data_IF_637126579294
#
_entry.id   IF_637126579294
#
_cell.length_a   1.000
_cell.length_b   1.000
_cell.length_c   1.000
_cell.angle_alpha   90.00
_cell.angle_beta   90.00
_cell.angle_gamma   90.00
#
_symmetry.space_group_name_H-M   'P 1'
#
loop_
_entity.id
_entity.type
_entity.pdbx_description
1 polymer ?
#
# COMPACT_ATOMS: atom_id res chain seq x y z
N UNK A 1 7.97 -16.17 -10.12
CA UNK A 1 6.58 -17.03 -10.10
C UNK A 1 6.65 -17.58 -8.92
N UNK A 2 6.17 -17.73 -7.54
CA UNK A 2 6.27 -18.73 -6.05
C UNK A 2 5.16 -19.09 -5.90
N UNK A 3 4.57 -20.75 -6.47
CA UNK A 3 3.82 -21.49 -6.33
C UNK A 3 2.85 -21.07 -4.82
N UNK A 4 1.21 -20.70 -4.95
CA UNK A 4 0.60 -20.24 -4.23
C UNK A 4 -0.40 -21.39 -3.37
N UNK A 5 -0.44 -22.75 -3.75
CA UNK A 5 -1.24 -23.56 -3.53
C UNK A 5 -0.44 -24.69 -2.28
N UNK A 6 1.00 -24.50 -1.80
CA UNK A 6 1.53 -24.61 -0.66
C UNK A 6 2.21 -23.91 -0.22
N UNK A 7 2.12 -23.49 1.23
CA UNK A 7 3.03 -23.20 2.33
C UNK A 7 2.63 -22.11 2.78
N UNK A 8 2.94 -21.01 3.65
CA UNK A 8 2.74 -20.06 4.67
C UNK A 8 1.42 -19.36 4.74
N UNK A 9 0.82 -19.09 3.13
CA UNK A 9 -0.39 -18.32 3.09
C UNK A 9 -1.27 -19.90 2.83
N UNK A 10 -1.76 -21.07 3.03
CA UNK A 10 -2.14 -22.04 3.49
C UNK A 10 -2.50 -21.54 4.98
N UNK A 11 -1.87 -21.14 5.85
CA UNK A 11 -2.11 -20.83 7.01
C UNK A 11 -3.13 -19.70 7.45
N UNK A 12 -4.82 -20.17 7.29
CA UNK A 12 -5.82 -19.01 7.14
C UNK A 12 -5.27 -17.92 8.53
N UNK A 13 -4.75 -18.26 10.01
CA UNK A 13 -4.73 -17.77 11.24
C UNK A 13 -3.43 -16.21 10.57
N UNK A 14 -3.33 -15.05 10.70
CA UNK A 14 -1.98 -14.34 10.23
C UNK A 14 -1.39 -14.11 11.15
N UNK A 15 -1.54 -14.35 13.16
CA UNK A 15 -0.92 -14.44 14.19
C UNK A 15 0.00 -15.42 13.84
N UNK A 16 -0.64 -16.63 13.40
CA UNK A 16 0.41 -17.86 13.03
C UNK A 16 1.46 -17.62 11.95
N UNK A 17 0.78 -16.89 11.38
CA UNK A 17 1.78 -16.91 9.98
C UNK A 17 2.85 -15.53 10.55
N UNK A 18 2.67 -14.74 11.46
CA UNK A 18 3.42 -13.53 11.73
C UNK A 18 4.17 -14.18 12.82
N UNK A 19 4.15 -15.40 13.52
CA UNK A 19 4.72 -15.90 14.26
C UNK A 19 6.54 -17.00 13.70
N UNK A 20 5.54 -17.53 12.69
CA UNK A 20 6.22 -18.31 11.25
C UNK A 20 7.82 -17.40 10.40
N UNK A 21 7.06 -16.27 10.21
CA UNK A 21 7.99 -14.95 9.42
C UNK A 21 8.60 -14.92 10.54
N UNK A 22 8.67 -14.44 11.50
CA UNK A 22 9.54 -13.48 12.62
C UNK A 22 10.77 -14.74 12.76
N UNK A 23 10.17 -16.36 12.57
CA UNK A 23 11.31 -17.20 13.14
C UNK A 23 12.25 -17.23 11.31
N UNK A 24 11.51 -17.02 10.49
CA UNK A 24 12.21 -16.82 9.29
C UNK A 24 13.38 -16.22 9.23
N UNK A 25 13.04 -14.81 10.04
CA UNK A 25 13.27 -13.40 9.82
C UNK A 25 14.77 -14.00 10.99
N UNK A 26 14.57 -14.36 11.67
CA UNK A 26 15.72 -14.67 12.95
C UNK A 26 17.22 -15.42 12.40
N UNK A 27 16.58 -16.29 11.07
CA UNK A 27 17.39 -17.51 10.81
C UNK A 27 18.07 -16.27 9.59
N UNK A 28 17.05 -15.69 8.62
CA UNK A 28 17.56 -15.11 7.52
C UNK A 28 16.72 -13.53 7.35
N UNK A 29 18.14 -13.24 8.05
CA UNK A 29 17.80 -11.21 8.45
C UNK A 29 17.70 -10.27 6.91
N UNK A 30 18.68 -10.88 6.45
CA UNK A 30 19.01 -9.96 5.33
C UNK A 30 17.49 -10.81 3.62
N UNK A 31 16.67 -11.57 4.22
CA UNK A 31 15.48 -11.70 2.96
C UNK A 31 14.46 -11.12 2.84
N UNK A 32 14.34 -10.27 2.10
CA UNK A 32 13.27 -9.52 2.16
C UNK A 32 11.56 -9.56 2.44
N UNK A 33 11.83 -10.80 1.50
CA UNK A 33 10.18 -11.53 1.60
C UNK A 33 9.44 -11.98 2.95
N UNK A 34 9.73 -12.13 3.62
CA UNK A 34 9.35 -12.32 4.77
C UNK A 34 8.83 -11.24 6.24
N UNK A 35 9.87 -10.14 6.05
CA UNK A 35 9.37 -8.67 6.34
C UNK A 35 8.19 -8.07 5.50
N UNK A 36 8.02 -8.54 4.14
CA UNK A 36 7.43 -7.50 3.52
C UNK A 36 6.09 -8.25 3.71
N UNK A 37 5.87 -9.71 3.45
CA UNK A 37 4.60 -10.34 4.53
C UNK A 37 4.11 -10.15 5.97
N UNK A 38 4.74 -10.03 6.59
CA UNK A 38 4.68 -9.52 8.19
C UNK A 38 3.65 -8.38 8.02
N UNK A 39 5.00 -7.12 7.54
CA UNK A 39 4.58 -5.66 7.50
C UNK A 39 2.61 -5.75 6.94
N UNK A 40 2.57 -6.57 5.98
CA UNK A 40 1.39 -6.95 5.68
C UNK A 40 -0.06 -7.17 5.95
N UNK A 41 0.63 -8.65 7.21
CA UNK A 41 -0.08 -8.91 8.09
C UNK A 41 -0.44 -8.02 9.56
N UNK A 42 0.25 -7.49 9.74
CA UNK A 42 0.78 -6.24 10.80
C UNK A 42 -0.97 -5.33 10.06
N UNK A 43 -0.45 -4.82 9.27
CA UNK A 43 -1.35 -3.82 8.25
C UNK A 43 -2.78 -4.25 8.77
N UNK A 44 -3.29 -5.71 8.10
CA UNK A 44 -4.49 -5.98 8.09
C UNK A 44 -4.75 -6.84 9.42
N UNK A 45 -4.21 -6.93 10.44
CA UNK A 45 -4.40 -6.83 11.90
C UNK A 45 -4.84 -5.66 12.51
N UNK A 46 -4.65 -4.45 11.68
CA UNK A 46 -4.84 -2.90 12.61
C UNK A 46 -4.00 -3.20 13.39
N UNK A 47 -2.56 -3.72 13.54
CA UNK A 47 -1.19 -3.40 14.91
C UNK A 47 -0.47 -2.73 13.70
N UNK A 48 -1.03 -1.05 13.80
CA UNK A 48 -0.59 -0.35 13.01
C UNK A 48 0.81 0.00 13.66
N UNK A 49 1.14 0.51 14.61
CA UNK A 49 2.39 0.88 15.20
C UNK A 49 3.19 -0.02 15.23
N UNK A 50 2.96 -1.34 15.37
CA UNK A 50 3.95 -2.57 14.91
C UNK A 50 4.16 -2.80 13.46
N UNK A 51 3.28 -2.50 12.43
CA UNK A 51 3.55 -2.68 10.98
C UNK A 51 4.78 -1.08 11.24
N UNK A 52 4.45 -0.07 11.83
CA UNK A 52 5.32 0.98 11.55
C UNK A 52 6.52 0.64 11.77
N UNK A 53 6.63 0.41 13.23
CA UNK A 53 8.52 -0.24 13.16
C UNK A 53 8.96 -1.32 12.74
N UNK A 54 7.79 -2.16 12.30
CA UNK A 54 8.90 -3.26 11.58
C UNK A 54 8.86 -2.32 10.11
N UNK A 55 8.26 -1.70 9.28
CA UNK A 55 8.89 -0.32 8.40
C UNK A 55 10.05 -0.69 8.57
N UNK A 56 10.69 0.56 9.93
CA UNK A 56 11.52 1.32 9.77
C UNK A 56 12.78 0.51 10.66
N UNK A 57 12.37 -0.67 10.89
CA UNK A 57 13.61 -1.68 10.73
C UNK A 57 13.76 -1.97 9.39
N UNK A 58 12.90 -2.41 8.44
CA UNK A 58 13.18 -3.06 7.18
C UNK A 58 14.08 -1.61 6.47
N UNK A 59 13.72 -0.54 6.58
CA UNK A 59 13.89 0.42 5.96
C UNK A 59 15.88 0.06 6.68
N UNK A 60 16.17 0.67 7.57
CA UNK A 60 17.70 0.53 8.15
C UNK A 60 18.00 -0.46 7.90
N UNK A 61 17.66 -1.79 7.52
CA UNK A 61 18.68 -3.01 7.37
C UNK A 61 19.12 -3.39 6.01
N UNK A 62 17.77 -2.90 4.92
CA UNK A 62 17.68 -3.87 3.74
C UNK A 62 17.81 -2.47 3.20
N UNK A 63 17.46 -1.19 3.24
CA UNK A 63 17.04 -0.17 2.43
C UNK A 63 15.84 0.11 1.94
N UNK A 64 15.74 1.06 0.75
CA UNK A 64 14.21 1.16 0.03
C UNK A 64 13.92 0.87 -0.58
N UNK A 65 12.49 -0.08 -0.32
CA UNK A 65 12.24 -0.59 -2.08
C UNK A 65 10.54 -0.40 -2.25
N UNK A 66 10.21 -0.79 -3.46
CA UNK A 66 8.75 -0.41 -4.19
C UNK A 66 8.45 -1.33 -2.68
N UNK A 67 7.80 -2.66 -3.07
CA UNK A 67 6.89 -3.27 -1.54
C UNK A 67 6.83 -2.18 -0.49
N UNK A 68 7.60 -2.43 0.29
CA UNK A 68 7.61 -1.52 1.97
C UNK A 68 7.00 0.15 1.02
N UNK A 69 7.53 0.60 0.21
CA UNK A 69 6.91 2.19 -0.20
C UNK A 69 5.48 1.70 0.18
N UNK A 70 5.04 0.78 -0.80
CA UNK A 70 3.41 0.47 -0.87
C UNK A 70 2.97 0.45 0.33
N UNK A 71 3.40 -0.35 1.18
CA UNK A 71 2.78 -0.82 2.36
C UNK A 71 3.12 -0.03 3.59
N UNK A 72 4.06 1.60 3.28
CA UNK A 72 4.00 2.90 3.90
C UNK A 72 2.71 3.68 3.57
N UNK A 73 2.06 3.28 2.09
CA UNK A 73 1.16 4.08 1.64
C UNK A 73 0.15 3.38 2.19
N UNK A 74 -0.05 2.10 2.12
CA UNK A 74 -1.03 1.37 2.64
C UNK A 74 -1.45 1.53 4.32
N UNK A 75 -0.37 1.52 4.73
CA UNK A 75 -0.71 1.30 6.56
C UNK A 75 -1.38 3.16 7.26
N UNK A 76 -0.67 4.17 6.09
CA UNK A 76 -1.42 5.53 6.28
C UNK A 76 -2.98 5.65 5.93
N UNK A 77 -3.17 4.91 4.85
CA UNK A 77 -4.35 4.75 4.46
C UNK A 77 -5.25 3.91 5.06
N UNK A 78 -4.98 2.48 5.72
CA UNK A 78 -5.62 1.91 6.68
C UNK A 78 -6.04 2.84 8.12
N UNK A 79 -4.88 3.40 8.82
CA UNK A 79 -4.94 4.41 9.83
C UNK A 79 -5.85 5.36 9.90
N UNK A 80 -6.21 5.93 8.42
CA UNK A 80 -7.45 6.91 8.19
C UNK A 80 -8.43 5.99 8.30
N UNK A 81 -8.26 4.99 7.82
CA UNK A 81 -9.76 4.11 7.34
C UNK A 81 -10.52 4.02 9.00
N UNK A 82 -9.23 2.94 9.44
CA UNK A 82 -9.61 1.91 10.74
C UNK A 82 -9.44 2.45 12.36
N UNK A 83 -9.01 3.79 12.35
CA UNK A 83 -8.95 4.05 13.09
C UNK A 83 -9.89 4.35 13.77
N UNK A 84 -10.34 3.60 15.45
CA UNK A 84 -11.53 3.96 15.89
C UNK A 84 -11.50 5.26 16.74
N UNK A 85 -12.55 6.03 16.84
CA UNK A 85 -12.55 7.40 17.95
C UNK A 85 -11.94 8.90 17.11
N UNK A 86 -11.26 8.90 16.08
CA UNK A 86 -10.50 9.89 15.00
C UNK A 86 -11.55 10.58 14.72
N UNK A 87 -11.64 11.94 14.74
CA UNK A 87 -12.84 12.85 14.08
C UNK A 87 -12.20 13.17 12.65
N UNK A 88 -13.01 13.59 11.88
CA UNK A 88 -12.86 13.48 10.33
C UNK A 88 -11.95 14.10 9.58
N UNK A 89 -11.70 15.56 10.41
CA UNK A 89 -10.77 16.18 9.74
C UNK A 89 -9.20 15.29 10.23
N UNK A 90 -9.14 14.84 11.22
CA UNK A 90 -7.82 14.27 11.77
C UNK A 90 -8.03 13.10 10.42
N UNK A 91 -8.86 12.06 9.82
CA UNK A 91 -9.04 11.14 9.12
C UNK A 91 -8.13 11.66 7.59
N UNK A 92 -8.54 13.15 7.30
CA UNK A 92 -8.20 13.69 6.10
C UNK A 92 -6.76 14.46 6.59
N UNK A 93 -6.34 14.55 7.60
CA UNK A 93 -4.52 15.11 7.83
C UNK A 93 -4.08 13.62 7.48
N UNK A 94 -4.44 12.33 8.15
CA UNK A 94 -3.86 11.40 7.66
C UNK A 94 -3.72 11.36 6.42
N UNK A 95 -5.20 11.09 5.70
CA UNK A 95 -5.01 10.78 4.12
C UNK A 95 -3.93 11.93 3.12
N UNK A 96 -4.16 13.28 3.48
CA UNK A 96 -2.48 14.33 3.20
C UNK A 96 -1.68 14.18 3.53
N UNK A 97 -1.18 13.20 4.61
CA UNK A 97 0.07 12.48 5.22
C UNK A 97 0.32 11.14 3.85
N UNK A 98 -0.77 10.42 3.88
CA UNK A 98 -0.87 9.57 2.91
C UNK A 98 -0.51 9.79 1.01
N UNK A 99 -1.15 10.81 0.93
CA UNK A 99 -1.14 11.45 -0.51
C UNK A 99 0.76 12.32 -0.48
N UNK A 100 1.27 13.13 0.17
CA UNK A 100 2.49 13.06 0.14
C UNK A 100 3.27 12.13 0.59
N UNK A 101 3.45 10.85 0.88
CA UNK A 101 3.85 9.77 1.02
C UNK A 101 4.04 9.11 -0.37
N UNK A 102 2.61 9.00 -0.45
CA UNK A 102 2.16 8.13 -2.19
C UNK A 102 3.08 8.81 -3.41
N UNK A 103 2.74 10.50 -3.65
CA UNK A 103 3.52 11.00 -4.71
C UNK A 103 5.00 11.09 -4.45
N UNK A 104 5.43 11.09 -3.14
CA UNK A 104 7.21 11.09 -2.95
C UNK A 104 7.36 9.82 -3.44
N UNK A 105 6.79 8.54 -3.15
CA UNK A 105 6.80 6.94 -3.74
C UNK A 105 6.53 6.69 -5.02
N UNK A 106 5.49 7.48 -6.00
CA UNK A 106 5.58 7.52 -7.20
C UNK A 106 6.42 7.74 -8.11
N UNK A 107 6.95 9.30 -7.77
CA UNK A 107 8.46 9.66 -8.39
C UNK A 107 9.40 8.61 -8.17
N UNK A 108 9.72 8.51 -7.44
CA UNK A 108 10.86 6.99 -7.40
C UNK A 108 10.58 5.90 -8.05
N UNK A 109 8.91 5.37 -7.95
CA UNK A 109 8.67 4.02 -8.39
C UNK A 109 8.38 4.19 -9.70
N UNK A 110 8.66 5.29 -10.59
CA UNK A 110 7.42 5.34 -11.23
C UNK A 110 6.76 4.28 -12.37
N UNK A 111 7.67 2.93 -12.47
CA UNK A 111 6.92 2.70 -13.19
C UNK A 111 6.40 1.17 -12.43
N UNK A 112 6.29 1.16 -11.37
CA UNK A 112 5.67 -0.01 -9.51
C UNK A 112 4.39 0.40 -9.86
N UNK A 113 3.47 -0.71 -10.79
CA UNK A 113 2.32 -0.41 -10.60
C UNK A 113 1.18 -0.89 -9.48
N UNK A 114 2.09 -1.44 -8.57
CA UNK A 114 1.24 -1.64 -6.94
C UNK A 114 1.89 -0.15 -6.06
N UNK A 115 2.52 0.27 -6.25
CA UNK A 115 2.95 1.61 -5.79
C UNK A 115 2.00 2.55 -6.20
N UNK A 116 1.80 2.74 -7.60
CA UNK A 116 0.97 3.85 -8.24
C UNK A 116 -0.65 3.74 -7.92
N UNK A 117 -0.99 2.27 -8.00
CA UNK A 117 -2.14 1.62 -7.78
C UNK A 117 -2.64 2.23 -6.13
N UNK A 118 -1.59 1.95 -5.15
CA UNK A 118 -1.74 2.68 -3.56
C UNK A 118 -1.64 4.24 -3.42
N UNK A 119 -1.40 4.69 -5.15
CA UNK A 119 -2.00 6.32 -4.52
C UNK A 119 -2.97 6.43 -5.05
N UNK A 120 -3.94 6.02 -6.51
CA UNK A 120 -5.13 6.34 -6.80
C UNK A 120 -5.84 5.24 -5.63
N UNK A 121 -5.56 4.73 -4.78
CA UNK A 121 -6.73 4.16 -3.55
C UNK A 121 -6.54 5.35 -2.70
N UNK A 122 -5.17 6.02 -2.07
CA UNK A 122 -5.56 7.69 -1.30
C UNK A 122 -6.34 8.84 -2.24
N UNK A 123 -6.16 8.89 -3.25
CA UNK A 123 -6.26 9.49 -3.88
C UNK A 123 -7.97 9.55 -4.41
N UNK A 124 -8.60 8.52 -4.12
CA UNK A 124 -9.76 7.81 -4.36
C UNK A 124 -10.78 8.13 -2.69
N UNK A 125 -10.01 8.20 -2.11
CA UNK A 125 -10.75 8.05 -0.28
C UNK A 125 -10.27 9.54 -0.12
N UNK A 126 -9.32 10.40 -0.43
CA UNK A 126 -9.27 11.86 -0.23
C UNK A 126 -10.63 12.36 -1.28
N UNK A 127 -11.00 12.13 -2.63
CA UNK A 127 -12.23 12.35 -3.37
C UNK A 127 -13.18 12.34 -2.27
N UNK A 128 -13.97 10.83 -1.89
CA UNK A 128 -14.81 10.80 -1.43
C UNK A 128 -15.24 11.59 0.08
N UNK A 129 -14.09 12.21 1.01
CA UNK A 129 -14.30 13.31 1.94
C UNK A 129 -14.10 14.26 1.52
N UNK A 130 -13.29 15.19 0.68
CA UNK A 130 -13.20 16.59 0.24
C UNK A 130 -13.83 17.11 -0.87
N UNK A 131 -14.14 16.32 -1.79
CA UNK A 131 -14.92 16.55 -3.19
C UNK A 131 -13.19 16.85 -4.23
N UNK A 132 -11.96 17.17 -3.62
CA UNK A 132 -11.24 17.68 -4.37
C UNK A 132 -10.13 15.88 -5.00
N UNK A 133 -11.02 16.62 -6.86
CA UNK A 133 -10.15 15.19 -7.47
C UNK A 133 -8.46 15.51 -7.87
N UNK A 134 -7.73 16.22 -7.37
CA UNK A 134 -6.61 16.58 -7.76
C UNK A 134 -5.26 15.68 -7.68
N UNK A 135 -5.75 14.45 -6.21
CA UNK A 135 -4.73 13.98 -5.63
C UNK A 135 -5.39 12.82 -6.62
N UNK A 136 -6.05 12.09 -6.53
CA UNK A 136 -6.69 11.37 -7.76
C UNK A 136 -6.30 11.10 -9.30
N UNK A 137 -6.48 12.59 -9.73
CA UNK A 137 -5.90 12.94 -11.24
C UNK A 137 -4.67 13.05 -11.56
N UNK A 138 -4.15 12.91 -10.45
CA UNK A 138 -2.50 13.10 -10.18
C UNK A 138 -2.22 11.76 -10.67
N UNK A 139 -2.48 10.65 -9.66
CA UNK A 139 -2.40 9.29 -9.56
C UNK A 139 -2.55 8.37 -10.79
N UNK A 140 -3.72 8.74 -11.15
CA UNK A 140 -4.17 8.03 -12.29
C UNK A 140 -3.30 8.22 -13.49
N UNK A 141 -2.90 9.59 -13.92
CA UNK A 141 -2.45 9.83 -15.03
C UNK A 141 -0.89 9.37 -14.71
N UNK A 142 -0.17 9.07 -13.61
CA UNK A 142 0.87 8.46 -13.46
C UNK A 142 0.81 7.11 -13.69
N UNK A 143 -0.38 6.25 -13.40
CA UNK A 143 -0.41 5.18 -13.25
C UNK A 143 -0.84 4.64 -15.02
N UNK A 144 -1.50 5.58 -15.85
CA UNK A 144 -1.41 5.58 -17.19
C UNK A 144 -0.28 5.46 -17.93
N UNK A 145 0.38 6.68 -17.39
CA UNK A 145 1.79 6.91 -18.70
C UNK A 145 2.85 5.99 -17.80
N UNK A 146 2.54 4.47 -16.60
CA UNK A 146 3.52 3.78 -16.32
C UNK A 146 3.06 2.63 -17.19
N UNK A 147 1.60 2.23 -17.42
CA UNK A 147 0.75 1.21 -17.61
C UNK A 147 1.08 1.48 -19.48
N UNK A 148 1.23 2.25 -20.35
CA UNK A 148 1.53 2.68 -21.69
C UNK A 148 3.31 2.79 -21.79
N UNK A 149 4.17 2.85 -20.99
CA UNK A 149 5.15 2.63 -21.28
C UNK A 149 5.84 0.93 -21.24
N UNK A 150 5.20 0.73 -20.04
CA UNK A 150 5.39 -0.71 -20.01
C UNK A 150 4.57 -1.71 -20.72
N UNK A 151 3.90 -1.21 -21.31
CA UNK A 151 2.87 -2.12 -22.02
C UNK A 151 2.22 -3.18 -21.01
N UNK A 152 1.84 -2.79 -19.80
CA UNK A 152 1.37 -3.93 -18.68
C UNK A 152 -0.01 -3.37 -18.75
N UNK A 153 -0.67 -4.74 -19.21
CA UNK A 153 -2.12 -5.10 -19.17
C UNK A 153 -2.69 -4.89 -18.21
N UNK A 154 -2.25 -5.69 -17.08
CA UNK A 154 -2.69 -5.73 -15.49
C UNK A 154 -2.82 -3.99 -15.51
N UNK A 155 -2.02 -3.08 -15.16
CA UNK A 155 -1.71 -1.86 -15.33
C UNK A 155 -2.53 -1.29 -16.00
N UNK A 156 -3.35 -1.13 -17.65
CA UNK A 156 -4.14 -0.81 -18.18
C UNK A 156 -5.33 -1.64 -17.68
N UNK A 157 -5.92 -2.50 -16.55
CA UNK A 157 -6.87 -3.41 -15.96
C UNK A 157 -7.05 -2.34 -15.10
N UNK A 158 -6.19 -2.29 -14.14
CA UNK A 158 -6.34 -1.03 -13.10
C UNK A 158 -6.51 -0.04 -12.95
N UNK A 159 -6.16 0.88 -14.12
CA UNK A 159 -6.42 2.13 -14.49
C UNK A 159 -7.79 2.31 -14.78
N UNK A 160 -8.63 0.95 -15.57
CA UNK A 160 -10.33 1.28 -16.14
C UNK A 160 -10.66 0.52 -14.68
N UNK A 161 -10.72 -0.42 -13.58
CA UNK A 161 -10.82 -0.24 -12.38
C UNK A 161 -11.00 1.25 -11.98
N UNK A 162 -10.40 1.88 -11.65
CA UNK A 162 -9.90 3.43 -10.93
C UNK A 162 -10.82 4.41 -11.93
N UNK A 163 -11.11 4.42 -12.98
CA UNK A 163 -12.20 5.49 -13.33
C UNK A 163 -12.99 4.86 -13.01
N UNK A 164 -13.68 3.70 -13.15
CA UNK A 164 -15.60 3.51 -12.84
C UNK A 164 -15.55 3.65 -11.50
N UNK A 165 -14.60 3.36 -10.25
CA UNK A 165 -14.90 3.62 -9.49
C UNK A 165 -14.91 5.29 -8.86
N UNK A 166 -14.07 5.87 -9.58
CA UNK A 166 -14.25 7.03 -9.93
C UNK A 166 -15.47 8.26 -10.13
N UNK A 167 -16.24 7.26 -11.73
CA UNK A 167 -17.49 7.80 -11.63
C UNK A 167 -18.27 7.35 -10.80
N UNK A 168 -18.68 6.10 -9.97
CA UNK A 168 -19.23 5.83 -8.63
C UNK A 168 -19.89 6.57 -7.75
N UNK A 169 -18.07 7.45 -7.62
CA UNK A 169 -18.72 8.86 -6.38
C UNK A 169 -18.94 9.79 -6.84
N UNK A 170 -18.98 10.10 -8.05
CA UNK A 170 -19.52 11.66 -8.65
C UNK A 170 -20.50 11.24 -9.05
N UNK A 171 -21.90 10.21 -9.19
CA UNK A 171 -23.24 10.11 -9.50
C UNK A 171 -24.33 9.45 -8.25
#
# INVERSE_FOLDING_TARGET
MCNLDTGLPSIPEKEVQNRLLRKLISVAPGEPIPRHRLIRNLIDLEKFDLAETEIRVFESDLGRDGPVARYRIVLLLARALYTPGIMEEDRIVILKKAEAQASSSAARFENNRHVLSAYCEVGLELLKRTGDTSAFDTALNALKAAAQRMSDEEGAKAVRSFERRHLDITL
#
